data_IF_193231861664
#
_entry.id   IF_193231861664
#
_cell.length_a   1.000
_cell.length_b   1.000
_cell.length_c   1.000
_cell.angle_alpha   90.00
_cell.angle_beta   90.00
_cell.angle_gamma   90.00
#
_symmetry.space_group_name_H-M   'P 1'
#
loop_
_entity.id
_entity.type
_entity.pdbx_description
1 polymer ?
#
# COMPACT_ATOMS: atom_id res chain seq x y z
N UNK A 1 -0.27 16.42 -12.39
CA UNK A 1 1.45 16.79 -12.15
C UNK A 1 1.14 15.22 -11.19
N UNK A 2 1.96 14.00 -11.44
CA UNK A 2 2.29 13.02 -10.47
C UNK A 2 3.21 13.51 -9.64
N UNK A 3 3.12 12.96 -8.25
CA UNK A 3 4.08 13.02 -6.96
C UNK A 3 5.35 11.83 -7.31
N UNK A 4 6.61 12.30 -7.79
CA UNK A 4 7.43 11.33 -7.41
C UNK A 4 7.91 11.06 -6.33
N UNK A 5 8.23 9.73 -6.61
CA UNK A 5 8.54 8.71 -4.53
C UNK A 5 9.73 9.60 -4.54
N UNK A 6 9.84 10.12 -3.51
CA UNK A 6 10.58 10.97 -2.61
C UNK A 6 10.64 10.55 -1.44
N UNK A 7 11.71 9.89 -0.71
CA UNK A 7 11.49 9.07 0.68
C UNK A 7 11.73 10.02 1.77
N UNK A 8 12.58 11.21 1.43
CA UNK A 8 12.10 12.34 2.43
C UNK A 8 11.02 12.96 3.06
N UNK A 9 10.26 12.99 1.77
CA UNK A 9 8.88 13.52 1.74
C UNK A 9 8.14 12.79 2.27
N UNK A 10 7.63 11.41 1.84
CA UNK A 10 7.29 10.57 2.86
C UNK A 10 7.52 10.59 4.35
N UNK A 11 8.12 10.31 4.37
CA UNK A 11 8.77 10.33 6.13
C UNK A 11 8.70 11.50 6.36
N UNK A 12 8.20 12.68 6.23
CA UNK A 12 7.80 14.05 6.92
C UNK A 12 6.32 14.07 6.90
N UNK A 13 5.34 13.32 6.04
CA UNK A 13 4.07 13.55 5.69
C UNK A 13 3.94 11.84 6.59
N UNK A 14 4.48 10.59 6.67
CA UNK A 14 4.03 9.80 8.01
C UNK A 14 4.62 10.51 9.22
N UNK A 15 5.32 11.25 9.53
CA UNK A 15 5.84 11.75 10.58
C UNK A 15 4.60 12.95 10.96
N UNK A 16 4.36 13.91 10.35
CA UNK A 16 2.99 14.64 10.41
C UNK A 16 1.89 13.88 10.33
N UNK A 17 1.48 12.52 9.95
CA UNK A 17 0.39 12.01 10.01
C UNK A 17 -0.02 10.96 10.99
N UNK A 18 1.18 10.34 11.66
CA UNK A 18 0.92 10.13 13.33
C UNK A 18 0.63 11.04 14.05
N UNK A 19 0.59 12.25 13.95
CA UNK A 19 0.61 13.06 15.25
C UNK A 19 -0.97 13.38 14.95
N UNK A 20 -1.49 12.89 14.10
CA UNK A 20 -3.51 13.40 13.49
C UNK A 20 -4.13 12.31 13.20
N UNK A 21 -3.29 10.98 13.45
CA UNK A 21 -4.15 9.71 12.90
C UNK A 21 -3.93 8.68 14.31
N UNK A 22 -4.23 7.94 14.56
CA UNK A 22 -4.61 6.53 15.11
C UNK A 22 -3.75 5.58 14.21
N UNK A 23 -4.62 5.51 13.03
CA UNK A 23 -4.30 4.87 11.85
C UNK A 23 -3.62 5.25 10.56
N UNK A 24 -2.98 4.76 10.08
CA UNK A 24 -2.32 5.26 8.37
C UNK A 24 -2.44 4.67 7.46
N UNK A 25 -2.82 4.96 6.43
CA UNK A 25 -3.20 4.27 5.47
C UNK A 25 -2.11 5.08 4.33
N UNK A 26 -0.85 4.39 3.56
CA UNK A 26 -0.43 5.11 2.74
C UNK A 26 -0.91 4.40 1.02
N UNK A 27 -1.03 5.70 0.63
CA UNK A 27 -1.48 5.59 -0.81
C UNK A 27 -0.39 5.62 -1.88
N UNK A 28 -0.22 4.89 -2.85
CA UNK A 28 1.91 4.42 -3.58
C UNK A 28 1.13 4.61 -5.20
N UNK A 29 1.60 5.55 -5.92
CA UNK A 29 1.39 5.18 -7.29
C UNK A 29 2.71 4.65 -7.68
N UNK A 30 3.12 3.65 -7.89
CA UNK A 30 4.48 3.02 -8.38
C UNK A 30 4.31 1.85 -8.55
N UNK A 31 5.68 1.23 -9.46
CA UNK A 31 6.25 -0.49 -10.32
C UNK A 31 6.26 0.06 -11.57
N UNK A 32 6.07 -1.14 -12.45
CA UNK A 32 6.06 -0.90 -13.65
C UNK A 32 5.12 -1.52 -13.95
N UNK A 33 4.70 -0.86 -15.68
CA UNK A 33 3.35 -1.45 -15.87
C UNK A 33 3.37 -2.63 -16.41
N UNK A 34 2.47 -3.45 -16.27
CA UNK A 34 1.81 -4.36 -16.74
C UNK A 34 2.72 -5.97 -15.93
N UNK A 35 3.41 -5.55 -15.11
CA UNK A 35 4.39 -6.30 -14.09
C UNK A 35 3.44 -7.22 -13.35
N UNK A 36 3.21 -8.40 -12.83
CA UNK A 36 2.21 -9.07 -12.23
C UNK A 36 3.31 -9.60 -11.33
N UNK A 37 4.55 -9.23 -10.88
CA UNK A 37 5.07 -9.13 -9.55
C UNK A 37 5.75 -7.47 -9.23
N UNK A 38 5.64 -7.27 -7.79
CA UNK A 38 6.57 -6.14 -7.49
C UNK A 38 8.03 -6.47 -7.45
N UNK A 39 8.62 -5.60 -8.22
CA UNK A 39 10.09 -5.23 -8.50
C UNK A 39 10.72 -4.67 -7.21
N UNK A 40 11.75 -5.10 -6.88
CA UNK A 40 12.53 -4.95 -5.77
C UNK A 40 12.48 -3.44 -4.77
N UNK A 41 12.46 -2.35 -5.77
CA UNK A 41 12.76 -1.31 -5.68
C UNK A 41 11.40 -0.68 -4.80
N UNK A 42 9.88 -1.40 -5.94
CA UNK A 42 8.56 -1.20 -4.66
C UNK A 42 8.67 -1.88 -3.51
N UNK A 43 9.19 -3.13 -3.16
CA UNK A 43 9.50 -3.83 -2.30
C UNK A 43 10.34 -2.53 -1.25
N UNK A 44 11.46 -2.11 -1.48
CA UNK A 44 12.30 -0.73 -0.64
C UNK A 44 11.08 0.00 -0.53
N UNK A 45 10.59 0.45 -1.10
CA UNK A 45 9.65 1.64 -0.67
C UNK A 45 8.91 1.43 0.19
N UNK A 46 8.04 0.20 -0.16
CA UNK A 46 6.95 -0.43 1.24
C UNK A 46 7.47 -0.59 2.41
N UNK A 47 8.50 -1.31 2.43
CA UNK A 47 9.37 -1.52 3.61
C UNK A 47 10.05 -0.10 4.11
N UNK A 48 10.41 0.74 3.83
CA UNK A 48 10.47 1.80 4.16
C UNK A 48 8.89 2.59 4.78
N UNK A 49 8.29 2.74 4.05
CA UNK A 49 7.09 3.16 4.47
C UNK A 49 6.39 2.45 5.95
N UNK A 50 6.35 1.12 5.78
CA UNK A 50 6.29 0.39 7.11
C UNK A 50 6.79 0.80 8.09
N UNK A 51 8.59 0.92 7.93
CA UNK A 51 9.13 1.68 9.40
C UNK A 51 8.90 2.79 9.61
N UNK A 52 8.78 3.78 8.33
CA UNK A 52 7.99 5.26 9.25
C UNK A 52 6.66 5.38 9.48
N UNK A 53 6.27 4.27 9.87
CA UNK A 53 4.80 4.46 10.37
C UNK A 53 3.18 4.02 9.92
N UNK A 54 3.12 3.24 8.59
CA UNK A 54 2.31 3.30 8.05
C UNK A 54 1.51 2.06 8.89
N UNK A 55 0.29 1.63 8.58
CA UNK A 55 -0.06 1.01 9.04
C UNK A 55 -0.84 -0.24 8.05
N UNK A 56 -0.86 -0.02 6.96
CA UNK A 56 -1.67 -0.52 5.81
C UNK A 56 -0.96 0.40 4.61
N UNK A 57 -0.46 -0.63 3.21
CA UNK A 57 0.17 0.52 2.30
C UNK A 57 -0.89 -0.12 0.91
N UNK A 58 -1.22 0.86 0.26
CA UNK A 58 -2.24 0.36 -0.42
C UNK A 58 -1.55 0.87 -2.26
N UNK A 59 -1.12 0.29 -3.02
CA UNK A 59 -0.43 0.84 -4.05
C UNK A 59 -1.40 0.12 -5.38
N UNK A 60 -1.25 1.28 -6.64
CA UNK A 60 -1.25 1.27 -7.50
C UNK A 60 -0.27 1.60 -8.81
N UNK A 61 -0.57 1.59 -10.22
CA UNK A 61 0.07 1.83 -11.20
C UNK A 61 0.38 0.37 -12.31
N UNK A 62 0.71 0.05 -11.99
CA UNK A 62 1.29 -1.50 -12.82
C UNK A 62 0.28 -1.80 -13.79
N UNK A 63 -1.13 -1.44 -13.74
CA UNK A 63 -2.48 -1.85 -14.50
C UNK A 63 -2.67 -3.20 -14.18
N UNK A 64 -1.83 -4.08 -13.29
CA UNK A 64 -2.34 -5.84 -13.06
C UNK A 64 -2.04 -5.95 -11.47
N UNK A 65 -2.65 -6.75 -11.36
CA UNK A 65 -3.03 -7.65 -9.92
C UNK A 65 -1.60 -7.66 -9.06
N UNK A 66 -0.70 -7.03 -8.74
CA UNK A 66 0.24 -7.76 -7.83
C UNK A 66 -0.31 -8.21 -6.24
N UNK A 67 0.86 -9.28 -5.70
CA UNK A 67 0.44 -9.81 -4.74
C UNK A 67 -0.22 -8.34 -3.35
N UNK A 68 -0.60 -9.66 -2.25
CA UNK A 68 -0.79 -8.59 -1.23
C UNK A 68 0.26 -9.64 -0.14
N UNK A 69 1.06 -8.57 0.48
CA UNK A 69 2.11 -9.70 1.21
C UNK A 69 2.03 -8.58 2.37
N UNK A 70 2.52 -9.40 4.35
CA UNK A 70 3.01 -8.74 4.92
C UNK A 70 4.02 -8.79 5.76
N UNK A 71 4.67 -7.50 5.59
CA UNK A 71 5.60 -7.02 6.20
C UNK A 71 5.57 -7.14 7.90
N UNK A 72 7.24 -7.28 8.22
CA UNK A 72 7.78 -7.28 9.62
C UNK A 72 8.39 -6.17 9.65
N UNK A 73 8.18 -5.48 10.20
CA UNK A 73 9.17 -4.41 10.48
C UNK A 73 10.08 -4.56 11.60
N UNK A 74 11.45 -3.77 11.79
CA UNK A 74 12.40 -4.09 12.95
C UNK A 74 11.89 -3.69 14.32
N UNK A 75 11.05 -3.33 14.79
CA UNK A 75 9.74 -3.25 15.94
C UNK A 75 8.94 -4.18 15.91
N UNK A 76 9.31 -5.08 15.15
CA UNK A 76 8.03 -6.54 15.00
C UNK A 76 6.77 -6.27 14.99
N UNK A 77 6.03 -4.76 14.48
CA UNK A 77 4.77 -4.21 13.59
C UNK A 77 4.56 -4.94 12.63
N UNK A 78 3.62 -5.49 12.48
CA UNK A 78 3.09 -6.23 11.26
C UNK A 78 2.04 -5.34 10.50
N UNK A 79 2.69 -5.25 9.11
CA UNK A 79 1.93 -3.92 8.55
C UNK A 79 1.76 -4.89 6.78
N UNK A 80 0.44 -4.55 6.18
CA UNK A 80 0.19 -5.06 4.56
C UNK A 80 0.04 -4.37 3.94
N UNK A 81 0.83 -5.17 2.85
CA UNK A 81 0.90 -4.32 1.68
C UNK A 81 0.23 -4.98 0.21
N UNK A 82 -0.84 -3.82 -0.34
CA UNK A 82 -1.22 -4.60 -1.50
C UNK A 82 -0.62 -3.71 -2.54
N UNK A 83 0.69 -4.31 -3.00
CA UNK A 83 1.46 -3.64 -4.08
C UNK A 83 0.70 -3.25 -5.29
N UNK A 84 -0.40 -3.43 -5.97
CA UNK A 84 -1.40 -3.28 -7.05
C UNK A 84 -2.90 -4.38 -6.94
N UNK A 85 -4.05 -3.22 -6.61
CA UNK A 85 -5.18 -3.81 -6.80
C UNK A 85 -5.75 -4.24 -8.10
N UNK A 86 -4.46 -3.87 -9.47
CA UNK A 86 -4.87 -4.04 -10.97
C UNK A 86 -6.21 -3.10 -10.83
N UNK A 87 -7.18 -3.10 -12.30
CA UNK A 87 -7.88 -1.70 -12.80
C UNK A 87 -9.36 -2.50 -12.47
N UNK A 88 -10.17 -1.42 -11.15
CA UNK A 88 -11.58 -1.82 -11.11
C UNK A 88 -12.26 -1.68 -12.21
N UNK A 89 -12.35 -0.63 -13.12
CA UNK A 89 -12.80 -0.38 -14.86
C UNK A 89 -11.93 0.13 -15.71
N UNK A 90 -11.60 -0.70 -16.60
CA UNK A 90 -11.06 0.11 -17.28
C UNK A 90 -11.16 -0.40 -18.91
N UNK A 91 -10.77 0.53 -20.23
CA UNK A 91 -10.74 -0.29 -21.63
C UNK A 91 -9.77 -0.60 -21.59
N UNK A 92 -9.00 -1.66 -20.98
CA UNK A 92 -7.48 -1.83 -21.60
C UNK A 92 -7.64 -3.02 -21.49
N UNK A 93 -7.40 -3.78 -23.10
CA UNK A 93 -8.12 -5.51 -23.38
C UNK A 93 -6.74 -6.16 -23.70
N UNK A 94 -5.73 -5.70 -22.93
CA UNK A 94 -4.16 -6.51 -22.84
C UNK A 94 -4.89 -7.99 -21.70
N UNK A 95 -4.24 -9.27 -21.91
CA UNK A 95 -4.19 -9.93 -20.65
C UNK A 95 -3.79 -9.70 -19.09
N UNK A 96 -4.51 -10.00 -18.13
CA UNK A 96 -4.60 -8.95 -16.99
C UNK A 96 -5.10 -7.77 -16.58
N UNK A 97 -4.85 -6.94 -17.56
CA UNK A 97 -4.76 -5.69 -17.56
C UNK A 97 -6.75 -5.40 -17.11
N UNK A 98 -7.51 -5.70 -17.52
CA UNK A 98 -8.98 -5.95 -17.33
C UNK A 98 -9.50 -6.32 -16.00
N UNK A 99 -9.00 -6.67 -14.91
CA UNK A 99 -9.03 -7.32 -13.98
C UNK A 99 -9.00 -6.54 -12.61
N UNK A 100 -9.24 -6.06 -11.61
CA UNK A 100 -8.74 -6.16 -10.38
C UNK A 100 -9.50 -6.09 -9.17
N UNK A 101 -9.03 -6.21 -8.04
CA UNK A 101 -9.41 -5.89 -6.56
C UNK A 101 -9.83 -5.54 -5.74
N UNK A 102 -11.29 -5.89 -5.00
CA UNK A 102 -11.80 -5.08 -4.29
C UNK A 102 -10.69 -5.22 -2.68
N UNK A 103 -10.26 -4.72 -2.34
CA UNK A 103 -10.00 -5.07 -1.47
C UNK A 103 -10.76 -4.82 -0.02
N UNK A 104 -11.20 -5.35 1.35
CA UNK A 104 -11.99 -5.06 2.47
C UNK A 104 -10.76 -5.06 3.56
N UNK A 105 -10.72 -4.02 3.92
CA UNK A 105 -10.41 -4.34 5.53
C UNK A 105 -11.09 -3.53 6.49
N UNK A 106 -11.04 -3.72 7.90
CA UNK A 106 -11.71 -3.72 9.49
C UNK A 106 -10.90 -3.24 10.24
N UNK A 107 -10.62 -1.85 10.48
CA UNK A 107 -10.17 -1.16 11.74
C UNK A 107 -10.99 -0.96 12.77
N UNK A 108 -10.56 -1.23 13.92
CA UNK A 108 -10.83 -1.20 15.43
C UNK A 108 -9.88 -0.62 16.10
N UNK A 109 -10.61 -0.24 17.13
CA UNK A 109 -9.23 0.87 18.09
C UNK A 109 -10.17 1.93 19.17
N UNK A 110 -9.30 2.02 19.83
CA UNK A 110 -9.92 3.50 20.71
C UNK A 110 -8.78 5.07 20.42
N UNK A 111 -9.45 5.82 20.65
CA UNK A 111 -8.42 7.27 20.47
C UNK A 111 -7.19 6.92 21.44
N UNK A 112 -6.01 6.97 20.24
CA UNK A 112 -4.80 6.98 20.99
C UNK A 112 -4.08 5.67 20.22
N UNK A 113 -5.00 4.45 19.80
CA UNK A 113 -4.58 3.12 19.45
C UNK A 113 -5.70 2.50 18.73
N UNK A 114 -5.63 2.50 17.05
CA UNK A 114 -6.26 1.52 16.37
C UNK A 114 -5.21 0.55 15.60
N UNK A 115 -6.31 -0.92 15.00
CA UNK A 115 -5.31 -1.87 14.98
C UNK A 115 -6.32 -2.23 13.38
N UNK A 116 -5.41 -3.21 12.87
CA UNK A 116 -6.21 -3.57 11.59
C UNK A 116 -6.60 -5.39 12.09
N UNK A 117 -7.77 -5.81 11.72
CA UNK A 117 -8.82 -6.79 12.80
C UNK A 117 -9.00 -7.56 11.34
N UNK A 118 -8.93 -7.43 10.24
CA UNK A 118 -8.83 -8.53 9.18
C UNK A 118 -8.98 -7.58 7.94
N UNK A 119 -8.70 -8.36 6.75
CA UNK A 119 -8.07 -7.77 5.58
C UNK A 119 -8.60 -9.29 4.55
N UNK A 120 -9.51 -9.03 4.06
CA UNK A 120 -9.82 -9.84 2.77
C UNK A 120 -10.41 -9.21 1.34
N UNK A 121 -9.99 -9.90 0.23
CA UNK A 121 -10.13 -9.18 -1.22
C UNK A 121 -11.06 -9.95 -1.78
N UNK A 122 -11.82 -9.20 -2.58
CA UNK A 122 -13.00 -10.15 -3.88
C UNK A 122 -11.85 -9.52 -5.18
#
# INVERSE_FOLDING_TARGET
>A
MVNLIDTNKIKEDLKRAKELADFIIAALHFGEEYQRFPKEYQKTIAYFVAENGADLIIGSHPHVIQPVELLTTKDKKKVYVAYSLGNFFCGQRKRFTDTGIILKYQISGKRGKAELKAINYL
#
